data_IF_745067263631
#
_entry.id   IF_745067263631
#
_cell.length_a   1.000
_cell.length_b   1.000
_cell.length_c   1.000
_cell.angle_alpha   90.00
_cell.angle_beta   90.00
_cell.angle_gamma   90.00
#
_symmetry.space_group_name_H-M   'P 1'
#
loop_
_entity.id
_entity.type
_entity.pdbx_description
1 polymer ?
#
# COMPACT_ATOMS: atom_id res chain seq x y z
N UNK A 1 6.49 -2.70 -11.05
CA UNK A 1 7.67 -3.33 -11.50
C UNK A 1 6.57 -5.06 -11.40
N UNK A 2 6.29 -6.21 -11.59
CA UNK A 2 5.41 -7.12 -11.28
C UNK A 2 6.21 -7.83 -10.39
N UNK A 3 7.43 -7.96 -10.20
CA UNK A 3 8.22 -8.76 -9.08
C UNK A 3 8.81 -7.42 -8.03
N UNK A 4 8.14 -6.84 -8.13
CA UNK A 4 8.02 -6.07 -6.62
C UNK A 4 6.92 -6.78 -5.73
N UNK A 5 6.08 -6.31 -6.50
CA UNK A 5 4.44 -6.89 -6.20
C UNK A 5 4.81 -8.39 -5.58
N UNK A 6 5.07 -9.19 -6.28
CA UNK A 6 5.21 -10.38 -5.61
C UNK A 6 6.23 -10.77 -4.43
N UNK A 7 7.03 -10.09 -4.59
CA UNK A 7 8.15 -9.65 -3.02
C UNK A 7 7.25 -9.37 -1.63
N UNK A 8 6.62 -7.91 -2.17
CA UNK A 8 6.02 -8.05 -0.89
C UNK A 8 4.88 -8.63 -0.20
N UNK A 9 3.79 -8.92 -1.48
CA UNK A 9 2.76 -10.01 -1.20
C UNK A 9 3.79 -11.28 -0.04
N UNK A 10 4.57 -12.29 -0.90
CA UNK A 10 5.68 -12.70 0.13
C UNK A 10 5.68 -12.57 0.85
N UNK A 11 6.41 -11.53 1.72
CA UNK A 11 6.68 -10.67 3.04
C UNK A 11 5.36 -10.95 3.90
N UNK A 12 4.48 -10.13 3.18
CA UNK A 12 3.06 -10.03 4.06
C UNK A 12 2.56 -11.52 4.28
N UNK A 13 2.55 -12.48 3.47
CA UNK A 13 1.77 -13.46 3.59
C UNK A 13 2.39 -14.24 4.71
N UNK A 14 4.01 -13.94 4.89
CA UNK A 14 4.69 -14.97 5.75
C UNK A 14 3.99 -14.49 7.81
N UNK A 15 3.91 -13.33 7.52
CA UNK A 15 3.68 -12.56 8.83
C UNK A 15 3.08 -10.75 8.50
N UNK A 16 1.84 -11.20 8.60
CA UNK A 16 0.66 -9.72 8.22
C UNK A 16 0.65 -9.20 9.35
N UNK A 17 1.22 -9.46 11.01
CA UNK A 17 0.88 -8.66 11.76
C UNK A 17 2.34 -8.04 11.62
N UNK A 18 3.60 -8.56 12.19
CA UNK A 18 4.91 -7.60 11.33
C UNK A 18 4.90 -7.03 10.41
N UNK A 19 4.25 -7.43 9.37
CA UNK A 19 4.14 -6.66 8.21
C UNK A 19 3.74 -5.32 8.38
N UNK A 20 2.50 -5.31 8.82
CA UNK A 20 1.46 -4.06 9.15
C UNK A 20 2.40 -3.09 10.34
N UNK A 21 2.82 -4.14 11.37
CA UNK A 21 3.75 -3.32 12.57
C UNK A 21 4.26 -2.19 11.80
N UNK A 22 5.04 -2.03 10.50
CA UNK A 22 5.37 -1.23 9.67
C UNK A 22 4.78 0.00 8.77
N UNK A 23 4.70 1.36 9.89
CA UNK A 23 3.32 2.33 8.66
C UNK A 23 4.00 2.29 7.39
N UNK A 24 5.07 2.34 7.02
CA UNK A 24 4.98 2.49 5.55
C UNK A 24 4.62 1.56 4.47
N UNK A 25 4.96 0.02 5.20
CA UNK A 25 3.89 -1.01 4.41
C UNK A 25 2.66 -0.85 4.91
N UNK A 26 1.88 -0.49 5.98
CA UNK A 26 0.36 0.00 6.18
C UNK A 26 0.11 0.90 5.18
N UNK A 27 0.84 2.22 4.91
CA UNK A 27 0.09 2.94 3.66
C UNK A 27 -0.02 2.51 2.55
N UNK A 28 1.51 1.96 2.05
CA UNK A 28 1.67 1.49 0.93
C UNK A 28 0.42 0.38 0.34
N UNK A 29 0.43 -0.39 1.97
CA UNK A 29 -1.12 -1.68 1.22
C UNK A 29 -2.34 -0.62 1.14
N UNK A 30 -2.24 -0.04 1.50
CA UNK A 30 -3.60 1.17 1.54
C UNK A 30 -3.75 2.21 0.61
N UNK A 31 -2.56 2.90 0.14
CA UNK A 31 -2.69 3.22 -1.00
C UNK A 31 -3.02 2.22 -2.27
N UNK A 32 -2.38 1.05 -2.33
CA UNK A 32 -2.57 -0.19 -3.56
C UNK A 32 -4.26 -0.26 -3.83
N UNK A 33 -4.67 -0.77 -2.41
CA UNK A 33 -6.03 -1.03 -2.12
C UNK A 33 -6.84 -0.16 -2.67
N UNK A 34 -6.76 1.38 -2.36
CA UNK A 34 -7.56 2.25 -2.49
C UNK A 34 -7.68 2.94 -4.17
N UNK A 35 -5.96 3.49 -4.65
CA UNK A 35 -5.61 4.08 -5.66
C UNK A 35 -5.31 3.30 -7.04
N UNK A 36 -4.68 2.34 -6.60
CA UNK A 36 -3.83 0.86 -7.94
C UNK A 36 -4.75 0.42 -8.38
N UNK A 37 -6.00 -0.11 -7.42
CA UNK A 37 -7.24 -1.31 -7.61
C UNK A 37 -8.01 -0.39 -8.32
N UNK A 38 -8.23 0.80 -8.62
CA UNK A 38 -9.42 1.71 -9.12
C UNK A 38 -8.73 1.93 -10.67
N UNK A 39 -7.63 2.27 -10.61
CA UNK A 39 -6.92 1.87 -11.62
C UNK A 39 -6.99 0.45 -12.85
N UNK A 40 -6.75 -0.21 -12.25
CA UNK A 40 -6.62 -2.33 -12.68
C UNK A 40 -8.30 -2.21 -12.95
N UNK A 41 -9.39 -1.84 -11.84
CA UNK A 41 -10.54 -1.75 -12.11
C UNK A 41 -11.13 -1.21 -13.50
N UNK A 42 -10.93 0.13 -13.91
CA UNK A 42 -10.73 0.71 -14.77
C UNK A 42 -10.05 0.28 -16.13
N UNK A 43 -8.39 -0.34 -15.95
CA UNK A 43 -8.76 -1.20 -17.13
C UNK A 43 -9.13 -2.51 -17.42
N UNK A 44 -9.46 -3.35 -16.61
CA UNK A 44 -10.21 -4.21 -16.70
C UNK A 44 -11.74 -4.01 -17.32
N UNK A 45 -12.51 -3.33 -17.46
CA UNK A 45 -13.08 -3.39 -17.57
C UNK A 45 -13.87 -3.02 -19.18
N UNK A 46 -12.62 -2.65 -19.77
CA UNK A 46 -12.30 -2.50 -20.89
C UNK A 46 -12.39 -4.00 -22.04
N UNK A 47 -12.71 -5.11 -21.15
CA UNK A 47 -13.24 -6.07 -22.03
C UNK A 47 -12.77 -7.47 -21.66
N UNK A 48 -11.90 -8.08 -20.58
CA UNK A 48 -11.47 -8.98 -20.25
C UNK A 48 -11.36 -9.42 -18.78
N UNK A 49 -12.03 -8.78 -17.33
CA UNK A 49 -12.34 -9.42 -16.54
C UNK A 49 -13.73 -8.77 -15.69
N UNK A 50 -14.67 -9.52 -16.27
CA UNK A 50 -15.96 -9.82 -15.31
C UNK A 50 -15.56 -10.81 -14.30
N UNK A 51 -14.88 -11.52 -14.75
CA UNK A 51 -14.55 -12.78 -13.75
C UNK A 51 -13.84 -12.28 -12.24
N UNK A 52 -12.72 -11.52 -12.70
CA UNK A 52 -11.63 -11.02 -12.12
C UNK A 52 -12.57 -9.56 -10.81
N UNK A 53 -13.40 -8.78 -11.68
CA UNK A 53 -13.92 -7.83 -11.09
C UNK A 53 -14.86 -8.41 -10.00
N UNK A 54 -15.57 -9.27 -10.28
CA UNK A 54 -16.58 -10.41 -9.66
C UNK A 54 -15.63 -10.69 -8.23
N UNK A 55 -15.02 -11.50 -8.45
CA UNK A 55 -13.93 -11.98 -7.65
C UNK A 55 -13.55 -11.08 -6.32
N UNK A 56 -13.28 -10.00 -6.48
CA UNK A 56 -12.46 -8.56 -5.73
C UNK A 56 -13.57 -8.36 -5.46
N UNK A 57 -14.64 -8.40 -6.24
CA UNK A 57 -15.88 -7.88 -5.47
C UNK A 57 -16.57 -8.44 -4.34
N UNK A 58 -16.47 -9.35 -4.28
CA UNK A 58 -16.66 -10.99 -3.95
C UNK A 58 -15.74 -10.34 -2.53
N UNK A 59 -14.72 -10.45 -2.68
CA UNK A 59 -13.54 -10.15 -1.23
C UNK A 59 -13.67 -8.78 -0.60
N UNK A 60 -14.17 -7.41 -1.76
CA UNK A 60 -14.60 -6.31 -0.79
C UNK A 60 -15.82 -6.74 0.25
N UNK A 61 -16.97 -7.75 0.04
CA UNK A 61 -17.90 -7.65 1.16
C UNK A 61 -17.41 -8.35 2.49
N UNK A 62 -15.97 -9.30 2.15
CA UNK A 62 -15.61 -9.78 3.52
C UNK A 62 -14.42 -9.33 3.95
N UNK A 63 -13.66 -8.03 3.01
CA UNK A 63 -12.79 -7.33 3.77
C UNK A 63 -13.14 -5.70 3.70
N UNK A 64 -13.05 -5.24 5.11
CA UNK A 64 -13.27 -3.65 4.72
C UNK A 64 -11.75 -3.31 3.77
N UNK A 65 -11.90 -2.64 2.66
CA UNK A 65 -11.02 -1.90 2.30
C UNK A 65 -10.71 -0.36 3.20
N UNK A 66 -9.38 0.16 3.17
CA UNK A 66 -9.28 1.83 3.06
C UNK A 66 -9.60 2.64 2.96
N UNK A 67 -10.62 3.58 3.71
CA UNK A 67 -11.53 4.75 3.14
C UNK A 67 -10.16 5.93 2.68
N UNK A 68 -10.88 6.64 2.13
CA UNK A 68 -10.06 8.13 1.37
C UNK A 68 -9.95 8.51 3.04
N UNK A 69 -10.05 8.60 4.24
CA UNK A 69 -10.18 8.89 5.29
C UNK A 69 -8.88 8.16 6.20
N UNK A 70 -8.32 6.78 5.64
CA UNK A 70 -7.53 6.17 6.16
C UNK A 70 -6.05 6.43 5.33
N UNK A 71 -6.22 6.94 4.28
CA UNK A 71 -5.31 7.35 3.65
C UNK A 71 -4.85 8.53 3.95
N UNK A 72 -5.99 9.72 4.26
CA UNK A 72 -5.25 10.94 4.62
C UNK A 72 -4.56 10.87 6.02
N UNK A 73 -5.43 9.89 6.77
CA UNK A 73 -4.88 9.67 8.33
C UNK A 73 -3.60 9.46 8.57
N UNK A 74 -2.99 8.40 7.70
CA UNK A 74 -1.58 7.58 7.39
C UNK A 74 -0.69 9.03 6.75
N UNK A 75 -1.41 9.59 5.96
CA UNK A 75 -0.12 10.70 5.50
C UNK A 75 0.19 11.49 6.46
N UNK A 76 -0.78 11.95 7.05
CA UNK A 76 -0.73 12.69 8.53
C UNK A 76 -0.15 12.12 9.68
N UNK A 77 -0.12 11.21 9.99
CA UNK A 77 0.99 10.28 10.64
C UNK A 77 2.54 10.41 10.19
N UNK A 78 2.79 9.90 8.82
CA UNK A 78 4.04 9.89 7.88
C UNK A 78 4.24 11.50 8.20
N UNK A 79 3.83 12.61 7.99
CA UNK A 79 4.14 14.10 7.83
C UNK A 79 4.90 13.83 9.96
N UNK A 80 4.23 13.70 10.47
CA UNK A 80 4.39 13.95 12.26
C UNK A 80 5.31 13.04 12.71
N UNK A 81 5.77 11.58 11.86
CA UNK A 81 7.24 10.76 12.49
C UNK A 81 8.39 11.87 11.60
N UNK A 82 8.42 12.35 10.09
CA UNK A 82 8.92 13.37 9.89
C UNK A 82 9.45 14.04 10.69
N UNK A 83 8.62 15.18 11.07
CA UNK A 83 8.46 16.32 11.93
C UNK A 83 9.48 15.37 13.22
N UNK A 84 9.04 14.61 13.81
CA UNK A 84 9.62 14.43 15.17
C UNK A 84 10.94 13.99 14.60
N UNK A 85 11.29 13.16 14.08
CA UNK A 85 12.85 12.58 14.13
C UNK A 85 13.54 13.09 13.27
N UNK A 86 13.11 14.54 12.44
CA UNK A 86 13.65 14.70 11.71
C UNK A 86 14.37 14.11 10.36
N UNK A 87 13.07 13.35 10.05
CA UNK A 87 13.71 12.54 8.60
C UNK A 87 13.83 13.22 7.62
N UNK A 88 14.94 12.62 6.64
CA UNK A 88 15.20 13.27 5.36
C UNK A 88 13.56 12.84 4.26
N UNK A 89 13.24 13.69 3.86
CA UNK A 89 11.98 13.98 2.84
C UNK A 89 11.90 12.79 1.75
N UNK A 90 13.25 13.12 1.19
CA UNK A 90 14.02 11.79 -0.26
C UNK A 90 13.80 10.33 0.38
N UNK A 91 14.69 10.07 1.67
CA UNK A 91 14.97 9.05 2.31
C UNK A 91 13.59 8.48 2.55
N UNK A 92 12.62 9.31 3.05
CA UNK A 92 10.92 8.81 3.36
C UNK A 92 10.70 8.16 2.36
N UNK A 93 10.67 8.98 1.01
CA UNK A 93 10.18 9.12 -0.35
C UNK A 93 10.98 7.63 -1.32
N UNK A 94 11.61 7.59 -0.59
CA UNK A 94 12.70 5.87 -1.60
C UNK A 94 12.01 4.95 -0.66
N UNK A 95 11.36 4.90 0.83
CA UNK A 95 11.21 3.71 1.77
C UNK A 95 12.43 3.67 2.21
N UNK A 96 13.27 4.85 2.71
CA UNK A 96 14.35 4.49 3.15
C UNK A 96 14.84 5.32 4.56
N UNK A 97 14.70 4.82 5.80
CA UNK A 97 14.41 5.48 7.40
C UNK A 97 15.72 4.58 8.06
N UNK A 98 16.52 5.95 8.58
CA UNK A 98 17.61 5.83 9.24
C UNK A 98 18.76 4.76 8.69
N UNK A 99 19.07 4.86 7.50
CA UNK A 99 19.44 4.38 6.15
C UNK A 99 19.27 2.14 6.17
N UNK A 100 17.99 2.15 6.99
CA UNK A 100 17.19 1.21 6.19
C UNK A 100 16.23 1.06 4.86
N UNK A 101 16.51 0.25 4.08
CA UNK A 101 15.61 -0.03 2.73
C UNK A 101 14.55 -0.92 3.45
N UNK A 102 13.38 -0.13 3.60
CA UNK A 102 12.12 -0.72 4.43
C UNK A 102 10.86 -1.00 3.06
N UNK A 103 10.84 -0.24 2.05
CA UNK A 103 10.11 -0.22 0.94
C UNK A 103 10.80 0.56 -0.75
N UNK A 104 9.69 -0.06 -1.36
CA UNK A 104 10.03 0.36 -3.13
C UNK A 104 10.35 1.59 -3.36
N UNK A 105 9.66 2.81 -2.30
CA UNK A 105 9.63 4.14 -2.63
C UNK A 105 8.14 4.63 -2.99
N UNK A 106 7.28 5.51 -2.47
CA UNK A 106 6.73 6.15 -2.26
C UNK A 106 5.97 6.44 -3.69
N UNK A 107 6.62 5.65 -5.09
CA UNK A 107 6.14 6.10 -6.48
C UNK A 107 5.00 5.80 -6.78
#
# INVERSE_FOLDING_TARGET
NVDDYAREHEEASKNIGQYLSNPINAYLLVKRLTTDWKRVEELITEDVGKAFVANITSSRNDLKFPTDEDLNGAAVALMRLQDTYKLDTSHVARGVLNGVQYSTGLS
#
